data_IF_356802715647
#
_entry.id   IF_356802715647
#
_cell.length_a   1.000
_cell.length_b   1.000
_cell.length_c   1.000
_cell.angle_alpha   90.00
_cell.angle_beta   90.00
_cell.angle_gamma   90.00
#
_symmetry.space_group_name_H-M   'P 1'
#
loop_
_entity.id
_entity.type
_entity.pdbx_description
1 polymer ?
#
# COMPACT_ATOMS: atom_id res chain seq x y z
N UNK A 1 19.36 3.40 -7.85
CA UNK A 1 18.46 4.85 -8.43
C UNK A 1 17.93 5.09 -7.78
N UNK A 2 17.63 6.45 -7.37
CA UNK A 2 16.13 6.79 -6.83
C UNK A 2 14.92 6.90 -7.83
N UNK A 3 13.82 5.91 -7.62
CA UNK A 3 12.84 6.20 -8.61
C UNK A 3 12.10 7.85 -8.44
N UNK A 4 11.83 8.71 -9.61
CA UNK A 4 11.37 9.24 -9.87
C UNK A 4 9.94 9.50 -9.20
N UNK A 5 9.96 10.22 -8.19
CA UNK A 5 8.71 11.11 -8.10
C UNK A 5 7.52 11.06 -8.87
N UNK A 6 6.52 10.29 -8.82
CA UNK A 6 5.73 10.58 -9.58
C UNK A 6 4.08 11.48 -9.10
N UNK A 7 3.95 12.57 -9.11
CA UNK A 7 3.22 13.81 -8.70
C UNK A 7 1.66 14.13 -8.89
N UNK A 8 1.11 12.78 -9.61
CA UNK A 8 0.26 12.84 -9.63
C UNK A 8 -0.77 12.54 -8.81
N UNK A 9 -2.06 13.49 -8.94
CA UNK A 9 -2.77 13.13 -7.65
C UNK A 9 -3.82 12.26 -7.27
N UNK A 10 -3.79 11.66 -8.45
CA UNK A 10 -5.25 10.25 -8.64
C UNK A 10 -4.22 9.07 -7.79
N UNK A 11 -4.69 8.04 -7.36
CA UNK A 11 -4.78 7.10 -6.43
C UNK A 11 -4.66 6.00 -7.76
N UNK A 12 -4.02 4.54 -7.90
CA UNK A 12 -4.12 3.53 -8.94
C UNK A 12 -5.38 2.62 -7.72
N UNK A 13 -6.62 2.61 -8.26
CA UNK A 13 -7.54 1.99 -8.09
C UNK A 13 -7.18 0.64 -7.74
N UNK A 14 -7.72 -0.46 -6.43
CA UNK A 14 -7.43 -1.72 -6.76
C UNK A 14 -8.68 -2.02 -7.38
N UNK A 15 -7.75 -3.42 -8.44
CA UNK A 15 -8.94 -3.98 -8.95
C UNK A 15 -9.17 -4.99 -8.37
N UNK A 16 -10.85 -5.43 -8.77
CA UNK A 16 -11.80 -5.86 -8.08
C UNK A 16 -12.59 -6.67 -9.12
N UNK A 17 -13.29 -7.58 -7.90
CA UNK A 17 -14.01 -8.44 -9.57
C UNK A 17 -15.33 -7.60 -9.84
N UNK A 18 -15.91 -7.28 -10.57
CA UNK A 18 -17.31 -7.02 -11.21
C UNK A 18 -18.50 -7.49 -9.91
N UNK A 19 -19.54 -7.08 -9.89
CA UNK A 19 -20.49 -6.83 -8.93
C UNK A 19 -21.29 -8.05 -9.09
N UNK A 20 -21.50 -7.94 -10.67
CA UNK A 20 -22.40 -9.13 -10.93
C UNK A 20 -21.83 -10.91 -11.34
N UNK A 21 -20.11 -10.89 -10.61
CA UNK A 21 -19.36 -11.58 -10.86
C UNK A 21 -19.05 -12.23 -8.99
N UNK A 22 -19.03 -11.23 -8.67
CA UNK A 22 -18.47 -11.16 -7.19
C UNK A 22 -19.55 -12.20 -5.76
N UNK A 23 -20.71 -11.80 -6.64
CA UNK A 23 -21.83 -12.03 -6.00
C UNK A 23 -22.11 -13.53 -6.57
N UNK A 24 -21.68 -14.39 -6.81
CA UNK A 24 -21.88 -15.91 -7.34
C UNK A 24 -20.62 -16.52 -6.88
N UNK A 25 -19.73 -16.00 -6.11
CA UNK A 25 -18.85 -16.89 -5.61
C UNK A 25 -17.69 -16.39 -4.46
N UNK A 26 -16.91 -16.74 -3.68
CA UNK A 26 -16.43 -16.65 -2.66
C UNK A 26 -14.86 -16.49 -2.75
N UNK A 27 -14.76 -15.66 -4.14
CA UNK A 27 -13.24 -15.34 -3.99
C UNK A 27 -13.16 -14.10 -3.33
N UNK A 28 -11.75 -14.00 -3.73
CA UNK A 28 -11.28 -12.41 -3.06
C UNK A 28 -11.70 -11.50 -4.06
N UNK A 29 -12.54 -10.22 -3.46
CA UNK A 29 -12.98 -9.23 -4.33
C UNK A 29 -11.88 -8.66 -4.65
N UNK A 30 -11.14 -7.76 -3.74
CA UNK A 30 -9.88 -7.20 -4.37
C UNK A 30 -8.68 -8.31 -4.54
N UNK A 31 -8.80 -8.04 -5.95
CA UNK A 31 -7.57 -8.20 -7.20
C UNK A 31 -6.23 -8.15 -6.29
N UNK A 32 -5.76 -7.63 -6.28
CA UNK A 32 -4.73 -6.62 -5.96
C UNK A 32 -3.91 -5.82 -6.80
N UNK A 33 -3.15 -5.29 -6.46
CA UNK A 33 -2.02 -4.44 -7.48
C UNK A 33 -1.50 -5.33 -8.39
N UNK A 34 -1.21 -5.01 -9.80
CA UNK A 34 0.23 -5.50 -10.21
C UNK A 34 0.94 -5.18 -10.31
N UNK A 35 2.74 -5.69 -10.57
CA UNK A 35 3.83 -5.10 -10.18
C UNK A 35 3.82 -3.41 -10.42
N UNK A 36 3.89 -3.34 -11.94
CA UNK A 36 3.73 -1.72 -12.74
C UNK A 36 2.45 -0.72 -11.67
N UNK A 37 1.66 -1.38 -11.14
CA UNK A 37 0.14 -0.70 -10.70
C UNK A 37 1.21 -0.50 -9.31
N UNK A 38 1.62 -1.18 -8.71
CA UNK A 38 2.38 -1.22 -7.16
C UNK A 38 3.31 -0.21 -7.14
N UNK A 39 4.62 0.04 -8.11
CA UNK A 39 5.60 0.39 -8.57
C UNK A 39 4.82 2.24 -9.23
N UNK A 40 4.35 2.22 -9.46
CA UNK A 40 3.39 3.59 -9.72
C UNK A 40 2.85 4.15 -8.44
N UNK A 41 2.50 3.55 -7.60
CA UNK A 41 1.48 3.84 -6.61
C UNK A 41 2.42 4.32 -5.22
N UNK A 42 3.30 3.37 -5.40
CA UNK A 42 4.76 3.55 -4.84
C UNK A 42 5.98 5.12 -4.87
N UNK A 43 5.59 5.23 -6.21
CA UNK A 43 6.38 6.23 -6.76
C UNK A 43 5.90 7.01 -6.32
N UNK A 44 4.12 7.47 -5.63
CA UNK A 44 3.30 8.95 -5.47
C UNK A 44 4.04 9.01 -4.17
N UNK A 45 4.76 8.54 -3.48
CA UNK A 45 4.76 8.88 -2.11
C UNK A 45 6.35 9.99 -2.22
N UNK A 46 6.00 11.20 -1.15
CA UNK A 46 6.74 12.21 -1.29
C UNK A 46 8.11 11.91 0.11
N UNK A 47 7.86 10.83 0.76
CA UNK A 47 8.98 10.34 1.58
C UNK A 47 9.08 12.09 2.71
N UNK A 48 8.23 12.01 2.85
CA UNK A 48 8.54 13.41 4.22
C UNK A 48 8.98 13.25 5.28
N UNK A 49 9.44 14.35 5.60
CA UNK A 49 10.22 14.77 7.08
C UNK A 49 9.23 14.16 8.38
N UNK A 50 8.34 14.75 8.21
CA UNK A 50 7.46 14.49 9.48
C UNK A 50 6.64 13.35 9.42
N UNK A 51 6.60 12.55 8.08
CA UNK A 51 6.02 11.34 8.15
C UNK A 51 4.64 11.49 8.61
N UNK A 52 3.45 12.17 8.32
CA UNK A 52 2.05 12.45 9.23
C UNK A 52 1.37 10.79 8.81
N UNK A 53 1.60 10.15 7.73
CA UNK A 53 1.25 9.36 7.66
C UNK A 53 1.48 7.84 8.87
N UNK A 54 2.32 8.05 8.94
CA UNK A 54 2.82 6.88 10.19
C UNK A 54 2.38 7.40 11.63
N UNK A 55 2.19 8.65 12.20
CA UNK A 55 1.46 9.24 12.88
C UNK A 55 -0.18 8.77 12.82
N UNK A 56 -0.81 8.60 11.62
CA UNK A 56 -1.81 7.99 11.42
C UNK A 56 -2.51 6.93 11.34
N UNK A 57 -1.34 5.71 11.61
CA UNK A 57 -1.44 4.69 11.51
C UNK A 57 -1.42 4.10 12.99
N UNK A 58 -2.58 3.26 13.41
CA UNK A 58 -2.29 2.96 14.57
C UNK A 58 -1.72 2.03 15.22
N UNK A 59 -0.88 1.61 14.31
CA UNK A 59 0.45 0.47 14.56
C UNK A 59 2.15 1.08 14.46
N UNK A 60 1.74 2.36 13.79
CA UNK A 60 3.02 3.10 13.81
C UNK A 60 4.00 2.34 12.54
N UNK A 61 2.93 1.82 11.39
CA UNK A 61 4.50 0.89 10.08
C UNK A 61 5.06 2.40 9.70
N UNK A 62 5.87 2.09 9.63
CA UNK A 62 6.84 2.66 8.65
C UNK A 62 6.77 3.37 7.70
N UNK A 63 5.82 3.68 7.10
CA UNK A 63 5.11 3.96 5.72
C UNK A 63 6.04 4.41 4.80
N UNK A 64 7.05 5.54 4.87
CA UNK A 64 7.71 5.84 4.05
C UNK A 64 8.70 4.61 3.75
N UNK A 65 9.72 4.17 4.77
CA UNK A 65 10.32 3.87 4.45
C UNK A 65 10.05 1.98 3.76
N UNK A 66 8.47 1.14 3.85
CA UNK A 66 8.61 0.14 3.31
C UNK A 66 7.94 0.60 2.03
N UNK A 67 7.67 2.16 1.79
CA UNK A 67 7.21 2.10 0.15
C UNK A 67 8.55 2.24 -0.17
N UNK A 68 9.39 2.86 0.24
CA UNK A 68 10.79 3.13 -0.56
C UNK A 68 11.51 1.41 -0.85
N UNK A 69 11.12 0.49 -0.36
CA UNK A 69 11.63 -0.37 -0.39
C UNK A 69 10.79 -1.45 -1.54
N UNK A 70 9.82 -0.64 -1.94
CA UNK A 70 9.11 -1.32 -3.27
C UNK A 70 9.64 -0.38 -4.39
N UNK A 71 9.74 0.63 -4.48
CA UNK A 71 10.15 1.48 -5.27
C UNK A 71 11.52 0.97 -5.53
N UNK A 72 12.16 0.21 -4.59
CA UNK A 72 13.57 -0.19 -5.17
C UNK A 72 13.48 -1.99 -5.67
N UNK A 73 12.33 -2.37 -5.53
CA UNK A 73 11.80 -3.26 -5.96
C UNK A 73 12.00 -4.88 -4.57
N UNK A 74 12.60 -4.27 -3.96
CA UNK A 74 12.93 -4.73 -2.51
C UNK A 74 11.83 -5.53 -1.67
N UNK A 75 10.32 -6.27 -2.21
CA UNK A 75 9.27 -6.61 -1.41
C UNK A 75 9.47 -7.14 -0.61
N UNK A 76 10.65 -8.48 -0.54
CA UNK A 76 10.83 -8.83 0.84
C UNK A 76 11.07 -7.83 2.10
N UNK A 77 11.56 -6.91 1.86
CA UNK A 77 12.27 -5.63 2.47
C UNK A 77 11.42 -4.87 2.99
N UNK A 78 10.50 -4.57 1.81
CA UNK A 78 8.88 -3.66 2.65
C UNK A 78 8.21 -4.91 3.33
N UNK A 79 7.63 -5.88 3.15
CA UNK A 79 7.31 -7.12 4.30
C UNK A 79 7.91 -6.97 5.41
N UNK A 80 9.53 -6.82 6.05
CA UNK A 80 9.77 -6.91 6.71
C UNK A 80 9.87 -5.76 7.47
N UNK A 81 9.78 -4.53 7.10
CA UNK A 81 9.85 -3.03 7.74
C UNK A 81 8.10 -2.91 7.96
N UNK A 82 7.20 -3.78 7.26
CA UNK A 82 5.84 -3.95 7.86
C UNK A 82 5.70 -4.28 8.92
N UNK A 83 6.74 -5.84 8.93
CA UNK A 83 6.20 -6.57 10.23
C UNK A 83 6.87 -6.27 11.37
N UNK A 84 7.85 -5.57 11.60
CA UNK A 84 8.19 -4.49 12.84
C UNK A 84 6.97 -4.34 13.54
N UNK A 85 6.02 -3.67 12.91
CA UNK A 85 4.94 -3.29 14.58
C UNK A 85 3.64 -4.33 14.17
N UNK A 86 3.54 -4.36 12.71
CA UNK A 86 2.18 -5.07 12.02
C UNK A 86 2.36 -6.91 12.09
N UNK A 87 1.53 -7.27 13.53
CA UNK A 87 1.36 -8.81 13.45
C UNK A 87 0.89 -9.92 11.93
N UNK A 88 0.05 -8.59 11.99
CA UNK A 88 -0.92 -9.39 10.15
C UNK A 88 -1.02 -8.62 9.78
N UNK A 89 0.03 -7.49 8.61
CA UNK A 89 -0.04 -7.45 7.12
C UNK A 89 -1.14 -7.29 6.58
N UNK A 90 -0.99 -8.80 6.12
CA UNK A 90 -1.84 -9.17 5.12
C UNK A 90 -3.55 -9.52 5.40
N UNK A 91 -4.07 -9.18 6.58
CA UNK A 91 -5.39 -8.68 7.40
C UNK A 91 -5.67 -7.14 7.07
N UNK A 92 -4.34 -6.39 7.47
CA UNK A 92 -4.72 -4.93 7.41
C UNK A 92 -5.06 -4.42 6.51
N UNK A 93 -3.82 -4.81 5.41
CA UNK A 93 -4.38 -4.47 4.08
C UNK A 93 -5.42 -4.94 3.16
N UNK A 94 -6.70 -5.95 4.09
CA UNK A 94 -7.55 -5.47 3.41
C UNK A 94 -8.62 -5.21 3.99
N UNK A 95 -8.38 -4.50 5.35
CA UNK A 95 -9.95 -3.98 6.44
C UNK A 95 -9.81 -3.10 6.93
N UNK A 96 -8.25 -2.34 6.46
CA UNK A 96 -8.32 -1.35 7.57
C UNK A 96 -8.59 -0.08 6.52
N UNK A 97 -9.50 1.11 7.21
CA UNK A 97 -9.83 2.03 6.81
C UNK A 97 -9.07 3.20 6.67
N UNK A 98 -7.82 3.01 5.07
CA UNK A 98 -6.48 3.77 5.03
C UNK A 98 -7.06 5.59 5.25
N UNK A 99 -8.59 5.51 4.20
CA UNK A 99 -8.60 7.17 3.79
C UNK A 99 -8.93 7.76 5.15
N UNK A 100 -9.63 7.03 6.45
CA UNK A 100 -9.97 7.81 7.58
C UNK A 100 -8.79 7.82 8.53
N UNK A 101 -7.51 6.97 8.16
CA UNK A 101 -6.27 7.29 8.86
C UNK A 101 -4.33 7.30 8.09
N UNK A 102 -4.02 6.47 7.50
CA UNK A 102 -2.79 7.14 6.90
C UNK A 102 -2.82 7.68 5.87
N UNK A 103 -3.78 7.66 5.02
CA UNK A 103 -4.28 8.40 3.90
C UNK A 103 -5.07 10.05 3.87
#
# INVERSE_FOLDING_TARGET
MAAKINMRLDKNEMPSQDHNVRNKNFLEVALGYTKEQALDEAARCLNCKNHPCVDGCPVNVRIPEFIQKIVEKDYEGAYQVIHQTSSLPAVCGRVCPQESQCE
#
